data_IF_925642715901
#
_entry.id   IF_925642715901
#
_cell.length_a   1.000
_cell.length_b   1.000
_cell.length_c   1.000
_cell.angle_alpha   90.00
_cell.angle_beta   90.00
_cell.angle_gamma   90.00
#
_symmetry.space_group_name_H-M   'P 1'
#
loop_
_entity.id
_entity.type
_entity.pdbx_description
1 polymer ?
#
# COMPACT_ATOMS: atom_id res chain seq x y z
N UNK A 1 1.73 20.16 4.43
CA UNK A 1 0.42 20.83 4.12
C UNK A 1 -0.90 19.65 4.73
N UNK A 2 -1.44 19.90 5.69
CA UNK A 2 -2.39 19.39 5.78
C UNK A 2 -4.16 19.40 5.35
N UNK A 3 -3.94 18.51 4.63
CA UNK A 3 -5.77 18.14 3.66
C UNK A 3 -6.70 18.87 4.18
N UNK A 4 -7.43 19.55 3.81
CA UNK A 4 -8.52 20.21 4.25
C UNK A 4 -9.90 20.02 3.37
N UNK A 5 -10.95 19.36 3.57
CA UNK A 5 -11.94 19.25 2.90
C UNK A 5 -12.68 20.46 2.39
N UNK A 6 -12.82 21.39 3.29
CA UNK A 6 -13.30 22.44 2.84
C UNK A 6 -12.59 23.65 1.98
N UNK A 7 -11.19 23.34 1.65
CA UNK A 7 -10.50 23.90 1.03
C UNK A 7 -10.69 23.38 -0.62
N UNK A 8 -11.32 23.97 -1.69
CA UNK A 8 -11.22 23.44 -2.87
C UNK A 8 -9.85 23.10 -3.93
N UNK A 9 -8.93 24.03 -3.55
CA UNK A 9 -7.92 23.17 -4.41
C UNK A 9 -7.29 22.52 -3.53
N UNK A 10 -7.36 22.34 -2.06
CA UNK A 10 -6.39 20.69 -1.71
C UNK A 10 -7.89 19.68 -1.93
N UNK A 11 -8.79 19.45 -2.70
CA UNK A 11 -10.00 18.16 -2.32
C UNK A 11 -9.31 18.15 -4.30
N UNK A 12 -9.07 19.33 -4.89
CA UNK A 12 -8.73 18.97 -6.23
C UNK A 12 -7.44 18.32 -6.49
N UNK A 13 -6.07 18.78 -5.67
CA UNK A 13 -4.67 18.41 -5.71
C UNK A 13 -4.96 16.74 -5.10
N UNK A 14 -5.80 16.37 -3.85
CA UNK A 14 -6.22 14.85 -3.74
C UNK A 14 -6.81 14.39 -4.28
N UNK A 15 -7.61 14.58 -5.51
CA UNK A 15 -8.56 13.48 -6.26
C UNK A 15 -6.97 13.86 -7.59
N UNK A 16 -6.44 14.00 -7.72
CA UNK A 16 -5.35 14.40 -9.03
C UNK A 16 -4.13 13.78 -8.15
N UNK A 17 -3.90 13.28 -6.93
CA UNK A 17 -3.19 12.58 -6.23
C UNK A 17 -3.03 11.17 -6.26
N UNK A 18 -4.76 10.74 -6.14
CA UNK A 18 -5.35 9.48 -5.57
C UNK A 18 -5.29 9.29 -7.30
N UNK A 19 -5.58 9.93 -8.38
CA UNK A 19 -5.86 8.88 -10.00
C UNK A 19 -4.46 8.85 -10.21
N UNK A 20 -3.60 8.86 -9.66
CA UNK A 20 -2.18 8.53 -9.75
C UNK A 20 -1.85 7.08 -9.00
N UNK A 21 -2.10 7.34 -8.23
CA UNK A 21 -1.93 5.99 -7.33
C UNK A 21 -3.21 5.04 -8.27
N UNK A 22 -4.14 5.23 -8.09
CA UNK A 22 -5.06 3.88 -8.31
C UNK A 22 -4.37 3.79 -9.92
N UNK A 23 -3.91 4.47 -10.64
CA UNK A 23 -3.12 3.90 -12.19
C UNK A 23 -1.89 3.29 -11.68
N UNK A 24 -1.59 2.74 -10.36
CA UNK A 24 -0.29 2.01 -10.05
C UNK A 24 1.13 3.04 -9.79
N UNK A 25 0.73 4.50 -9.68
CA UNK A 25 1.61 4.91 -8.96
C UNK A 25 2.02 4.62 -7.84
N UNK A 26 3.16 3.98 -7.22
CA UNK A 26 3.67 4.27 -6.14
C UNK A 26 4.07 5.81 -5.23
N UNK A 27 3.52 6.08 -3.96
CA UNK A 27 3.88 7.27 -2.94
C UNK A 27 5.44 7.25 -3.20
N UNK A 28 6.31 8.53 -3.11
CA UNK A 28 7.71 8.43 -3.02
C UNK A 28 8.05 7.54 -1.89
N UNK A 29 7.82 7.89 -0.70
CA UNK A 29 8.16 7.14 0.62
C UNK A 29 8.10 5.67 0.25
N UNK A 30 7.14 5.48 -0.32
CA UNK A 30 7.25 3.47 -0.19
C UNK A 30 8.00 3.11 -1.63
N UNK A 31 8.65 4.13 -2.51
CA UNK A 31 9.25 3.60 -3.48
C UNK A 31 10.82 4.20 -2.55
N UNK A 32 10.79 4.73 -2.22
CA UNK A 32 12.54 4.95 -1.50
C UNK A 32 12.21 3.75 -0.01
N UNK A 33 11.52 2.97 0.48
CA UNK A 33 11.62 2.19 1.53
C UNK A 33 12.20 1.22 0.49
N UNK A 34 10.87 0.43 -0.40
CA UNK A 34 11.36 -0.64 -1.00
C UNK A 34 12.71 -0.64 -1.67
N UNK A 35 13.16 0.16 -2.58
CA UNK A 35 14.84 0.74 -2.70
C UNK A 35 15.70 0.27 -1.81
N UNK A 36 15.63 1.10 -0.51
CA UNK A 36 16.62 0.77 0.60
C UNK A 36 16.57 0.15 1.11
N UNK A 37 15.37 -1.69 1.13
CA UNK A 37 15.12 -2.81 1.54
C UNK A 37 15.69 -3.99 0.83
N UNK A 38 15.27 -3.29 -0.49
CA UNK A 38 15.92 -4.39 -1.78
C UNK A 38 18.04 -4.37 -1.89
N UNK A 39 18.19 -3.35 -1.45
CA UNK A 39 19.47 -3.00 -1.22
C UNK A 39 20.35 -3.73 -0.24
N UNK A 40 19.41 -3.59 0.59
CA UNK A 40 20.00 -3.97 2.23
C UNK A 40 20.02 -5.37 2.02
N UNK A 41 19.12 -6.01 1.52
CA UNK A 41 18.75 -7.29 1.34
C UNK A 41 20.27 -7.83 0.16
N UNK A 42 20.19 -7.18 -0.85
CA UNK A 42 21.39 -7.31 -2.17
C UNK A 42 22.98 -7.48 -1.79
N UNK A 43 22.68 -6.40 -0.15
CA UNK A 43 24.61 -6.31 -0.05
C UNK A 43 24.51 -6.95 1.17
N UNK A 44 23.64 -7.58 1.60
CA UNK A 44 23.80 -8.30 3.23
C UNK A 44 24.08 -7.17 4.28
N UNK A 45 23.59 -6.01 4.14
CA UNK A 45 23.84 -4.59 4.92
C UNK A 45 23.22 -4.27 5.95
N UNK A 46 22.62 -5.48 7.09
CA UNK A 46 21.80 -5.61 7.87
C UNK A 46 20.59 -5.41 7.66
N UNK A 47 20.18 -5.44 6.45
CA UNK A 47 18.64 -5.98 6.67
C UNK A 47 17.47 -4.86 7.12
N UNK A 48 16.67 -5.55 7.39
CA UNK A 48 15.60 -4.61 8.25
C UNK A 48 15.83 -4.00 9.82
N UNK A 49 16.82 -4.28 10.11
CA UNK A 49 17.55 -3.96 11.74
C UNK A 49 18.45 -2.48 11.47
N UNK A 50 19.10 -2.43 10.03
CA UNK A 50 19.49 -0.86 9.67
C UNK A 50 18.21 0.17 9.49
N UNK A 51 17.34 -0.48 9.14
CA UNK A 51 15.54 0.58 8.34
C UNK A 51 14.54 0.70 9.34
N UNK A 52 15.15 -0.26 10.45
CA UNK A 52 13.60 -0.09 11.64
C UNK A 52 13.70 2.05 12.32
N UNK A 53 14.86 2.18 12.09
CA UNK A 53 14.60 3.68 12.42
C UNK A 53 14.69 4.48 11.48
N UNK A 54 14.81 4.40 10.47
CA UNK A 54 14.71 5.02 9.21
C UNK A 54 13.24 5.58 8.68
N UNK A 55 12.21 3.99 8.48
CA UNK A 55 10.81 4.28 7.94
C UNK A 55 9.64 3.90 9.32
N UNK A 56 8.79 4.11 9.26
CA UNK A 56 7.46 3.82 10.27
C UNK A 56 7.01 1.91 9.83
N UNK A 57 6.80 1.85 10.48
CA UNK A 57 6.13 0.48 10.57
C UNK A 57 4.60 0.46 9.91
N UNK A 58 4.14 1.94 9.28
CA UNK A 58 3.13 2.06 8.63
C UNK A 58 3.59 1.66 7.38
N UNK A 59 4.78 2.21 7.04
CA UNK A 59 5.06 2.04 5.44
C UNK A 59 5.59 0.64 4.74
N UNK A 60 6.05 0.24 5.98
CA UNK A 60 6.16 -1.73 5.49
C UNK A 60 4.84 -2.02 4.91
N UNK A 61 3.63 -1.77 5.97
CA UNK A 61 2.21 -2.65 5.55
C UNK A 61 1.96 -1.63 4.48
N UNK A 62 1.84 -0.56 3.78
CA UNK A 62 1.63 0.34 2.72
C UNK A 62 2.07 -0.40 1.89
N UNK A 63 3.62 -0.54 1.79
CA UNK A 63 4.58 -1.53 0.47
C UNK A 63 3.95 -2.39 0.22
N UNK A 64 3.16 -3.19 1.40
CA UNK A 64 3.08 -4.30 0.98
C UNK A 64 1.07 -4.63 0.14
N UNK A 65 0.91 -3.47 0.49
CA UNK A 65 -1.15 -3.53 0.22
C UNK A 65 -0.54 -2.68 -1.40
N UNK A 66 0.41 -1.67 -1.93
CA UNK A 66 0.69 -1.06 -3.13
C UNK A 66 0.59 -2.38 -3.71
N UNK A 67 2.36 -2.61 -3.97
CA UNK A 67 2.63 -3.94 -4.27
C UNK A 67 1.48 -4.70 -4.73
N UNK A 68 0.73 -5.00 -4.15
CA UNK A 68 -0.59 -6.03 -4.21
C UNK A 68 -1.69 -5.44 -5.19
N UNK A 69 -1.56 -4.19 -5.06
CA UNK A 69 -2.35 -3.05 -6.03
C UNK A 69 -1.70 -3.23 -7.52
N UNK A 70 -0.63 -2.89 -7.18
CA UNK A 70 0.49 -2.87 -8.89
C UNK A 70 0.06 -4.64 -9.62
N UNK A 71 0.46 -5.37 -8.66
CA UNK A 71 -0.52 -6.72 -9.39
C UNK A 71 -1.57 -6.64 -10.05
N UNK A 72 -2.05 -6.53 -9.45
CA UNK A 72 -4.00 -6.21 -9.57
C UNK A 72 -4.57 -5.23 -10.30
N UNK A 73 -3.74 -4.42 -10.61
CA UNK A 73 -3.95 -3.41 -11.46
C UNK A 73 -3.44 -4.09 -13.19
N UNK A 74 -2.16 -4.60 -12.88
CA UNK A 74 -1.33 -4.95 -14.17
C UNK A 74 -2.28 -6.23 -14.93
N UNK A 75 -3.24 -7.10 -13.78
CA UNK A 75 -4.15 -8.05 -14.32
C UNK A 75 -5.04 -7.32 -14.18
N UNK A 76 -5.39 -6.21 -14.56
CA UNK A 76 -6.88 -5.70 -14.97
C UNK A 76 -8.07 -5.40 -14.10
N UNK A 77 -7.65 -4.90 -12.76
CA UNK A 77 -8.06 -4.88 -11.62
C UNK A 77 -8.58 -3.00 -12.10
N UNK A 78 -10.10 -2.84 -12.31
CA UNK A 78 -10.68 -1.86 -12.41
C UNK A 78 -10.06 -0.58 -11.61
N UNK A 79 -9.61 1.06 -11.86
CA UNK A 79 -9.00 1.73 -11.21
C UNK A 79 -9.97 2.76 -9.79
N UNK A 80 -11.06 2.28 -10.61
CA UNK A 80 -12.40 2.38 -9.35
C UNK A 80 -12.48 1.37 -7.99
N UNK A 81 -12.03 0.79 -7.93
CA UNK A 81 -11.96 -0.44 -7.04
C UNK A 81 -10.94 -0.14 -5.97
N UNK A 82 -9.64 0.85 -6.72
CA UNK A 82 -8.65 1.05 -5.80
C UNK A 82 -8.56 1.12 -4.23
N UNK A 83 -9.86 1.67 -3.84
CA UNK A 83 -10.46 2.04 -2.42
C UNK A 83 -10.29 1.41 -1.69
N UNK A 84 -11.50 -0.02 -2.37
CA UNK A 84 -11.87 -0.70 -2.07
C UNK A 84 -10.71 -2.20 -1.79
N UNK A 85 -9.83 -2.14 -2.80
CA UNK A 85 -8.86 -2.52 -2.40
C UNK A 85 -7.93 -2.66 -1.22
N UNK A 86 -7.63 -1.27 -1.58
CA UNK A 86 -6.44 -0.90 -0.77
C UNK A 86 -7.25 -0.96 0.59
N UNK A 87 -8.03 -1.10 1.38
CA UNK A 87 -9.16 -0.78 2.43
C UNK A 87 -9.15 -2.35 2.92
N UNK A 88 -9.47 -3.22 2.13
CA UNK A 88 -9.48 -4.74 2.57
C UNK A 88 -8.16 -5.50 2.97
N UNK A 89 -7.31 -4.73 1.98
CA UNK A 89 -5.72 -5.50 1.95
C UNK A 89 -5.01 -4.92 2.87
N UNK A 90 -4.99 -3.82 3.56
CA UNK A 90 -4.88 -2.55 4.87
C UNK A 90 -5.19 -4.02 6.06
N UNK A 91 -6.29 -3.70 5.63
CA UNK A 91 -7.16 -4.56 7.50
C UNK A 91 -6.68 -5.89 7.46
N UNK A 92 -6.29 -6.63 6.16
CA UNK A 92 -6.02 -7.82 6.27
C UNK A 92 -4.77 -7.71 6.91
N UNK A 93 -3.76 -7.00 6.03
CA UNK A 93 -2.26 -7.26 6.38
C UNK A 93 -2.14 -6.31 8.16
N UNK A 94 -2.91 -5.55 9.00
CA UNK A 94 -3.23 -5.39 10.38
C UNK A 94 -3.58 -6.56 11.15
N UNK A 95 -4.57 -7.26 10.11
CA UNK A 95 -4.79 -8.54 11.32
C UNK A 95 -3.96 -9.67 11.33
N UNK A 96 -3.24 -9.76 10.16
CA UNK A 96 -2.06 -10.20 10.55
C UNK A 96 -1.20 -10.10 11.62
N UNK A 97 -0.82 -8.91 11.62
CA UNK A 97 0.23 -8.60 12.60
C UNK A 97 -0.71 -8.87 14.44
N UNK A 98 -1.85 -8.18 14.24
CA UNK A 98 -2.30 -7.75 15.78
C UNK A 98 -3.08 -9.43 16.06
N UNK A 99 -3.38 -10.01 14.78
CA UNK A 99 -4.45 -11.49 15.26
C UNK A 99 -5.80 -11.30 15.25
N UNK A 100 -5.92 -10.17 15.26
CA UNK A 100 -7.68 -9.86 15.49
C UNK A 100 -8.20 -9.42 14.32
N UNK A 101 -9.61 -10.15 14.10
CA UNK A 101 -10.38 -9.74 12.84
C UNK A 101 -9.82 -11.15 11.52
N UNK A 102 -8.96 -11.49 11.63
CA UNK A 102 -8.08 -12.41 10.78
C UNK A 102 -9.37 -13.23 9.81
N UNK A 103 -9.89 -13.88 9.86
CA UNK A 103 -11.05 -14.62 9.45
C UNK A 103 -12.01 -13.98 8.29
N UNK A 104 -12.37 -12.14 8.84
CA UNK A 104 -13.06 -11.41 8.38
C UNK A 104 -12.44 -10.90 7.33
N UNK A 105 -11.32 -10.43 7.60
CA UNK A 105 -10.27 -9.90 6.86
C UNK A 105 -9.72 -10.70 5.63
N UNK A 106 -9.62 -11.77 6.67
CA UNK A 106 -9.36 -12.81 4.62
C UNK A 106 -10.36 -13.59 4.12
N UNK A 107 -11.88 -13.33 4.26
CA UNK A 107 -13.40 -13.21 3.49
C UNK A 107 -12.94 -11.85 2.65
N UNK A 108 -12.68 -10.75 3.05
CA UNK A 108 -13.08 -9.25 2.79
C UNK A 108 -11.46 -9.67 1.09
N UNK A 109 -10.59 -10.10 1.28
CA UNK A 109 -9.84 -10.25 0.69
C UNK A 109 -10.22 -10.79 -0.95
N UNK A 110 -10.84 -12.02 -0.69
CA UNK A 110 -11.31 -13.21 -1.50
C UNK A 110 -11.93 -12.76 -2.90
N UNK A 111 -12.68 -11.73 -2.44
CA UNK A 111 -12.80 -11.01 -4.25
C UNK A 111 -11.73 -10.69 -4.85
N UNK A 112 -10.64 -10.49 -4.55
CA UNK A 112 -9.18 -9.83 -5.28
C UNK A 112 -8.65 -11.24 -5.72
N UNK A 113 -8.92 -12.18 -5.29
CA UNK A 113 -8.01 -13.33 -5.56
C UNK A 113 -8.32 -13.50 -7.61
N UNK A 114 -9.15 -13.28 -7.79
CA UNK A 114 -8.92 -13.33 -9.55
C UNK A 114 -7.83 -12.52 -9.97
N UNK A 115 -7.37 -11.44 -9.39
CA UNK A 115 -6.28 -10.45 -9.46
C UNK A 115 -4.69 -10.96 -8.94
N UNK A 116 -5.00 -11.85 -8.69
CA UNK A 116 -3.50 -12.32 -8.13
C UNK A 116 -2.53 -13.05 -8.62
N UNK A 117 -2.58 -12.91 -10.13
CA UNK A 117 -1.87 -13.74 -10.89
C UNK A 117 -1.38 -15.52 -11.07
#
# INVERSE_FOLDING_TARGET
MTYAEDVADDVRLHKAEHRKLAAGKLPLKIREFLKSFGWAIAHNDGGLERLKDNFDPEIGRLAVAFSWWNRASAQGAPKKDFDRFMASHLAFAESLVTGVGEKEASRAIKEWEKFAG
#
